data_IF_478532829510
#
_entry.id   IF_478532829510
#
_cell.length_a   1.000
_cell.length_b   1.000
_cell.length_c   1.000
_cell.angle_alpha   90.00
_cell.angle_beta   90.00
_cell.angle_gamma   90.00
#
_symmetry.space_group_name_H-M   'P 1'
#
loop_
_entity.id
_entity.type
_entity.pdbx_description
1 polymer ?
#
# COMPACT_ATOMS: atom_id res chain seq x y z
N UNK A 1 -6.29 3.82 -23.10
CA UNK A 1 -7.02 3.41 -22.27
C UNK A 1 -6.11 3.74 -21.00
N UNK A 2 -6.56 4.09 -19.33
CA UNK A 2 -4.88 3.99 -18.07
C UNK A 2 -4.87 2.40 -18.21
N UNK A 3 -3.48 2.53 -17.66
CA UNK A 3 -3.06 1.00 -17.76
C UNK A 3 -3.60 0.10 -16.56
N UNK A 4 -4.10 1.09 -15.47
CA UNK A 4 -4.47 0.20 -14.36
C UNK A 4 -5.97 0.27 -14.23
N UNK A 5 -6.17 -0.67 -13.54
CA UNK A 5 -7.76 -1.01 -13.61
C UNK A 5 -8.56 -0.46 -12.33
N UNK A 6 -9.43 0.92 -12.11
CA UNK A 6 -9.82 0.89 -11.06
C UNK A 6 -11.03 -0.10 -10.31
N UNK A 7 -11.06 0.12 -9.31
CA UNK A 7 -12.10 -0.96 -8.72
C UNK A 7 -11.81 -2.55 -8.46
N UNK A 8 -11.93 -3.29 -9.69
CA UNK A 8 -11.97 -4.72 -9.74
C UNK A 8 -10.97 -5.67 -9.48
N UNK A 9 -10.12 -4.95 -10.10
CA UNK A 9 -8.74 -5.74 -10.38
C UNK A 9 -7.52 -5.78 -9.38
N UNK A 10 -6.87 -6.74 -9.31
CA UNK A 10 -6.10 -6.63 -8.22
C UNK A 10 -4.65 -6.24 -8.22
N UNK A 11 -4.69 -5.16 -9.02
CA UNK A 11 -4.17 -4.05 -8.87
C UNK A 11 -3.67 -3.11 -8.01
N UNK A 12 -3.89 -2.84 -6.68
CA UNK A 12 -3.85 -2.11 -5.48
C UNK A 12 -2.60 -2.07 -5.57
N UNK A 13 -1.36 -2.92 -5.69
CA UNK A 13 0.13 -2.30 -6.03
C UNK A 13 0.40 -1.65 -6.35
N UNK A 14 -0.05 -1.61 -7.90
CA UNK A 14 0.49 -0.16 -9.02
C UNK A 14 -0.05 0.62 -8.42
N UNK A 15 -1.30 0.83 -7.73
CA UNK A 15 -1.94 2.22 -7.31
C UNK A 15 -1.26 2.33 -6.10
N UNK A 16 -0.78 1.50 -5.24
CA UNK A 16 -0.29 1.95 -4.04
C UNK A 16 1.10 2.65 -4.64
N UNK A 17 1.87 1.83 -5.67
CA UNK A 17 3.47 2.35 -5.77
C UNK A 17 3.27 3.73 -6.45
N UNK A 18 2.02 4.23 -7.47
CA UNK A 18 1.87 5.12 -7.70
C UNK A 18 1.61 6.33 -6.78
N UNK A 19 0.84 6.30 -5.66
CA UNK A 19 0.41 6.86 -4.53
C UNK A 19 1.60 7.83 -3.75
N UNK A 20 2.52 6.82 -3.47
CA UNK A 20 3.58 6.55 -2.44
C UNK A 20 5.10 7.48 -3.74
N UNK A 21 4.94 7.27 -4.37
CA UNK A 21 6.21 7.84 -5.40
C UNK A 21 5.20 9.25 -6.08
N UNK A 22 4.29 9.20 -6.34
CA UNK A 22 3.56 10.76 -6.90
C UNK A 22 3.67 10.31 -8.36
N UNK A 23 3.87 9.25 -8.97
CA UNK A 23 4.02 9.21 -10.74
C UNK A 23 2.84 8.64 -11.36
N UNK A 24 2.75 9.56 -12.49
CA UNK A 24 1.49 8.73 -13.05
C UNK A 24 1.75 7.32 -13.60
N UNK A 25 0.74 6.70 -13.58
CA UNK A 25 0.76 5.50 -14.14
C UNK A 25 1.41 4.69 -15.16
N UNK A 26 1.75 5.31 -16.32
CA UNK A 26 2.39 5.09 -17.56
C UNK A 26 4.08 5.28 -17.04
N UNK A 27 4.42 6.09 -15.96
CA UNK A 27 5.67 6.10 -15.69
C UNK A 27 5.97 5.17 -14.93
N UNK A 28 5.11 4.35 -13.80
CA UNK A 28 5.29 3.24 -12.74
C UNK A 28 5.61 1.97 -13.84
N UNK A 29 4.71 2.16 -15.28
CA UNK A 29 4.56 1.27 -16.17
C UNK A 29 5.84 0.92 -16.88
N UNK A 30 6.10 1.87 -17.23
CA UNK A 30 7.54 2.16 -17.90
C UNK A 30 9.02 1.87 -17.01
N UNK A 31 8.74 2.99 -15.78
CA UNK A 31 10.40 2.18 -14.61
C UNK A 31 10.22 0.43 -14.35
N UNK A 32 9.03 0.38 -14.35
CA UNK A 32 8.95 -1.12 -14.14
C UNK A 32 9.07 -2.35 -14.93
N UNK A 33 9.04 -1.85 -15.81
CA UNK A 33 9.71 -2.13 -17.43
C UNK A 33 8.24 -3.19 -17.33
N UNK A 34 7.02 -3.08 -17.13
CA UNK A 34 5.79 -3.88 -17.36
C UNK A 34 5.66 -3.97 -18.75
N UNK A 35 5.04 -5.08 -19.42
CA UNK A 35 4.53 -5.54 -20.63
C UNK A 35 3.32 -5.68 -20.07
N UNK A 36 2.04 -5.59 -20.95
CA UNK A 36 1.12 -5.65 -20.95
C UNK A 36 0.58 -6.92 -20.61
N UNK A 37 1.41 -8.30 -20.81
CA UNK A 37 0.96 -9.61 -20.22
C UNK A 37 1.61 -9.48 -18.89
N UNK A 38 2.14 -8.63 -18.02
CA UNK A 38 2.88 -8.21 -16.29
C UNK A 38 1.63 -7.51 -16.01
N UNK A 39 1.01 -6.57 -16.37
CA UNK A 39 -0.18 -5.76 -15.93
C UNK A 39 -1.63 -6.94 -16.55
N UNK A 40 -1.90 -7.25 -17.24
CA UNK A 40 -2.89 -8.31 -17.31
C UNK A 40 -2.97 -9.73 -16.33
N UNK A 41 -1.50 -10.07 -15.61
CA UNK A 41 -1.23 -10.86 -15.04
C UNK A 41 -1.42 -10.46 -13.28
N UNK A 42 -0.56 -9.34 -13.04
CA UNK A 42 -1.03 -8.43 -12.16
C UNK A 42 -2.73 -8.05 -11.80
N UNK A 43 -2.99 -7.83 -12.61
CA UNK A 43 -4.48 -7.43 -12.31
C UNK A 43 -5.26 -9.24 -11.96
N UNK A 44 -5.21 -10.25 -12.55
CA UNK A 44 -5.45 -11.29 -12.08
C UNK A 44 -4.97 -11.64 -10.68
N UNK A 45 -3.71 -11.66 -10.56
CA UNK A 45 -3.24 -12.48 -9.37
C UNK A 45 -3.14 -11.52 -8.11
N UNK A 46 -2.64 -10.45 -8.35
CA UNK A 46 -1.80 -9.52 -7.81
C UNK A 46 -0.47 -9.35 -7.53
N UNK A 47 -0.38 -8.81 -6.59
CA UNK A 47 1.48 -8.80 -6.44
C UNK A 47 1.59 -9.25 -4.90
N UNK A 48 2.87 -10.04 -5.20
CA UNK A 48 3.15 -10.59 -4.11
C UNK A 48 4.32 -9.77 -3.31
N UNK A 49 4.06 -9.57 -1.70
CA UNK A 49 5.27 -8.80 -1.09
C UNK A 49 6.45 -8.87 -1.65
N UNK A 50 7.01 -9.81 -2.08
CA UNK A 50 8.41 -9.81 -3.00
C UNK A 50 8.63 -9.03 -3.99
N UNK A 51 7.50 -9.43 -4.56
CA UNK A 51 7.36 -8.18 -5.86
C UNK A 51 6.98 -7.09 -5.72
N UNK A 52 6.56 -6.92 -4.68
CA UNK A 52 6.06 -5.33 -4.27
C UNK A 52 7.08 -4.48 -3.82
N UNK A 53 8.07 -5.32 -3.07
CA UNK A 53 9.29 -4.92 -2.88
C UNK A 53 10.23 -4.30 -3.66
N UNK A 54 10.81 -5.18 -4.59
CA UNK A 54 11.09 -5.02 -5.56
C UNK A 54 10.86 -3.63 -6.42
N UNK A 55 9.48 -3.83 -6.76
CA UNK A 55 9.23 -2.87 -7.65
C UNK A 55 9.00 -1.44 -6.97
N UNK A 56 8.86 -1.20 -5.57
CA UNK A 56 9.05 0.40 -4.69
C UNK A 56 10.69 0.33 -4.86
N UNK A 57 11.59 -0.81 -4.60
CA UNK A 57 12.61 -0.69 -4.34
C UNK A 57 13.24 0.26 -5.56
N UNK A 58 12.87 -0.33 -7.31
CA UNK A 58 13.38 -0.05 -7.93
C UNK A 58 12.80 1.53 -8.25
N UNK A 59 11.60 2.04 -8.11
CA UNK A 59 11.01 3.55 -8.08
C UNK A 59 11.71 4.59 -7.37
N UNK A 60 12.03 4.33 -6.29
CA UNK A 60 12.33 5.18 -5.16
C UNK A 60 14.11 5.03 -5.33
N UNK A 61 14.89 4.36 -6.15
CA UNK A 61 16.32 4.55 -6.04
C UNK A 61 16.80 4.76 -4.18
N UNK A 62 16.40 3.48 -3.51
CA UNK A 62 16.94 3.26 -2.44
C UNK A 62 16.48 1.92 -1.79
N UNK A 63 17.01 1.77 -0.63
CA UNK A 63 16.52 0.93 0.33
C UNK A 63 14.91 1.05 0.51
N UNK A 64 14.18 -0.48 0.65
CA UNK A 64 12.74 -0.20 1.01
C UNK A 64 12.96 -1.10 2.83
N UNK A 65 12.37 -0.75 3.72
CA UNK A 65 12.25 -1.73 4.87
C UNK A 65 11.06 -1.54 4.84
N UNK A 66 10.46 -3.35 4.73
CA UNK A 66 9.60 -4.19 4.91
C UNK A 66 9.59 -5.08 6.30
N UNK A 67 8.06 -4.22 6.82
CA UNK A 67 8.19 -5.06 8.23
C UNK A 67 6.43 -5.78 7.96
N UNK A 68 6.49 -7.16 8.96
CA UNK A 68 5.17 -7.84 8.99
C UNK A 68 5.16 -7.63 10.51
N UNK A 69 3.52 -7.38 11.00
CA UNK A 69 3.43 -7.59 12.18
C UNK A 69 1.77 -7.32 12.66
N UNK A 70 1.27 -7.36 13.94
CA UNK A 70 -0.49 -7.29 14.32
C UNK A 70 -0.85 -5.69 13.79
N UNK A 71 -2.31 -5.75 13.27
CA UNK A 71 -2.77 -4.32 13.47
C UNK A 71 -2.61 -3.87 14.95
N UNK A 72 -2.84 -4.85 15.77
CA UNK A 72 -2.37 -4.13 17.09
C UNK A 72 -1.04 -3.66 17.52
N UNK A 73 0.18 -4.23 16.61
CA UNK A 73 1.39 -3.27 17.25
C UNK A 73 1.28 -1.91 16.37
N UNK A 74 0.71 -2.00 15.07
CA UNK A 74 0.99 -0.96 14.20
C UNK A 74 -0.29 0.38 14.81
N UNK A 75 -1.51 -0.17 15.69
CA UNK A 75 -2.44 0.42 15.94
C UNK A 75 -1.85 1.48 17.23
N UNK A 76 -0.69 0.65 18.07
CA UNK A 76 -0.39 1.41 19.36
C UNK A 76 0.83 2.13 19.12
N UNK A 77 1.39 1.70 17.53
CA UNK A 77 2.82 3.16 17.33
C UNK A 77 2.12 3.63 16.07
N UNK A 78 0.84 3.94 16.53
CA UNK A 78 0.45 5.11 15.69
C UNK A 78 1.04 6.49 15.85
N UNK A 79 0.93 6.49 17.08
CA UNK A 79 1.78 8.21 17.61
C UNK A 79 3.31 7.98 17.31
N UNK A 80 3.79 7.28 16.97
CA UNK A 80 5.43 6.95 16.75
C UNK A 80 5.48 6.65 15.31
N UNK A 81 4.82 6.46 14.48
CA UNK A 81 5.01 6.77 13.37
C UNK A 81 5.90 8.38 12.47
N UNK A 82 6.87 8.11 11.87
CA UNK A 82 7.39 9.48 11.56
C UNK A 82 6.03 10.08 10.82
N UNK A 83 6.44 11.74 11.27
CA UNK A 83 5.42 12.73 10.62
C UNK A 83 5.99 13.16 9.28
N UNK A 84 4.76 12.81 8.09
CA UNK A 84 5.24 12.97 6.56
C UNK A 84 5.89 12.11 5.94
N UNK A 85 6.01 10.77 6.52
CA UNK A 85 6.78 9.74 6.05
C UNK A 85 5.75 8.62 5.59
N UNK A 86 5.87 8.78 3.98
CA UNK A 86 4.69 7.77 2.79
C UNK A 86 5.39 6.41 3.46
N UNK A 87 4.55 5.39 3.76
CA UNK A 87 4.48 4.42 3.80
C UNK A 87 3.14 3.56 3.29
N UNK A 88 3.52 2.68 2.84
CA UNK A 88 2.65 1.39 2.56
C UNK A 88 2.26 0.63 2.91
N UNK A 89 1.16 0.11 3.11
CA UNK A 89 0.32 -0.80 4.27
C UNK A 89 -0.55 -1.61 3.39
N UNK A 90 -0.44 -3.30 3.38
CA UNK A 90 -0.40 -4.19 2.91
C UNK A 90 -1.13 -4.63 4.16
N UNK A 91 -2.61 -4.97 4.09
CA UNK A 91 -3.86 -5.67 4.56
C UNK A 91 -3.74 -6.88 4.39
N UNK A 92 -3.34 -7.43 5.14
CA UNK A 92 -3.28 -9.53 4.78
C UNK A 92 -4.22 -10.29 5.68
N UNK A 93 -5.04 -10.63 4.78
CA UNK A 93 -6.34 -11.90 5.13
C UNK A 93 -5.75 -13.27 5.45
N UNK A 94 -6.39 -14.02 5.99
CA UNK A 94 -6.30 -15.54 5.85
C UNK A 94 -6.11 -15.78 4.66
N UNK A 95 -6.75 -15.47 3.79
CA UNK A 95 -6.46 -15.59 2.08
C UNK A 95 -4.90 -15.10 1.68
N UNK A 96 -4.23 -14.65 2.74
CA UNK A 96 -3.44 -13.88 1.70
C UNK A 96 -3.30 -12.37 1.80
N UNK A 97 -2.32 -11.43 1.25
CA UNK A 97 -2.48 -10.04 0.61
C UNK A 97 -3.31 -9.67 -0.04
N UNK A 98 -4.89 -9.06 0.60
CA UNK A 98 -5.99 -8.88 0.36
C UNK A 98 -6.18 -7.70 0.01
N UNK A 99 -5.17 -6.77 -0.11
CA UNK A 99 -5.15 -4.82 -0.14
C UNK A 99 -3.89 -4.14 0.17
N UNK A 100 -3.29 -3.08 -0.58
CA UNK A 100 -2.54 -2.73 -0.58
C UNK A 100 -2.90 -0.98 -0.61
N UNK A 101 -2.59 -0.13 0.32
CA UNK A 101 -3.07 1.12 0.17
C UNK A 101 -1.69 1.90 0.77
N UNK A 102 -1.67 3.02 0.30
CA UNK A 102 -0.72 4.19 0.79
C UNK A 102 -1.18 4.77 1.87
N UNK A 103 -0.55 5.35 2.90
CA UNK A 103 -0.69 5.87 4.13
C UNK A 103 0.62 6.99 4.41
N UNK A 104 0.09 8.10 5.08
CA UNK A 104 1.38 8.96 5.64
C UNK A 104 0.52 9.74 6.93
N UNK A 105 1.27 9.78 8.29
CA UNK A 105 0.70 10.60 9.43
C UNK A 105 1.08 11.63 8.62
N UNK A 106 0.24 12.75 9.40
CA UNK A 106 0.08 14.03 9.65
C UNK A 106 -0.12 14.84 10.83
N UNK A 107 0.40 15.24 11.58
CA UNK A 107 0.73 15.08 12.65
C UNK A 107 -0.15 14.21 13.83
N UNK A 108 -1.25 14.50 13.80
CA UNK A 108 -2.25 13.75 14.89
C UNK A 108 -2.64 12.51 14.17
N UNK A 109 -3.14 12.25 13.07
CA UNK A 109 -3.78 11.56 12.16
C UNK A 109 -3.27 11.00 11.32
N UNK A 110 -3.07 9.70 11.29
CA UNK A 110 -2.75 8.57 9.95
C UNK A 110 -3.51 9.08 8.38
N UNK A 111 -3.21 9.85 7.68
CA UNK A 111 -4.53 9.14 6.47
C UNK A 111 -3.76 8.48 5.68
N UNK A 112 -4.90 7.64 5.65
CA UNK A 112 -4.94 6.63 4.34
C UNK A 112 -5.30 6.84 3.13
N UNK A 113 -4.81 6.31 1.94
CA UNK A 113 -5.45 6.46 0.37
C UNK A 113 -5.31 5.11 0.20
N UNK A 114 -6.33 5.02 -0.56
CA UNK A 114 -6.94 3.96 -1.38
C UNK A 114 -7.22 4.31 -2.80
N UNK A 115 -6.16 4.60 -3.18
CA UNK A 115 -5.94 5.42 -4.59
C UNK A 115 -6.84 4.52 -5.97
N UNK A 116 -7.31 3.40 -5.59
CA UNK A 116 -8.21 2.21 -6.50
C UNK A 116 -9.59 2.48 -6.67
N UNK A 117 -9.80 2.90 -5.49
CA UNK A 117 -11.06 3.45 -5.49
C UNK A 117 -11.41 5.09 -5.38
N UNK A 118 -10.23 5.64 -5.27
CA UNK A 118 -10.24 7.31 -5.11
C UNK A 118 -11.03 7.58 -3.29
N UNK A 119 -10.65 6.68 -2.71
CA UNK A 119 -10.87 7.06 -1.30
C UNK A 119 -10.11 7.33 0.03
N UNK A 120 -10.25 8.29 0.70
CA UNK A 120 -9.21 8.71 2.01
C UNK A 120 -9.76 8.55 3.22
N UNK A 121 -8.95 7.49 4.16
CA UNK A 121 -10.02 7.45 5.53
C UNK A 121 -8.81 8.41 6.42
N UNK A 122 -9.31 8.80 7.29
CA UNK A 122 -8.38 9.85 8.35
C UNK A 122 -8.97 8.70 9.61
N UNK A 123 -7.31 8.48 10.34
CA UNK A 123 -7.20 7.99 11.75
C UNK A 123 -6.75 8.76 12.91
N UNK A 124 -7.44 8.97 14.06
CA UNK A 124 -6.66 10.07 14.78
C UNK A 124 -6.47 8.35 15.95
N UNK A 125 -7.03 7.82 15.87
CA UNK A 125 -7.15 7.18 17.54
C UNK A 125 -6.74 5.65 17.03
N UNK A 126 -5.96 5.00 18.20
CA UNK A 126 -5.84 3.20 18.23
C UNK A 126 -6.81 2.77 17.85
N UNK A 127 -8.28 2.87 17.96
CA UNK A 127 -8.84 2.36 17.84
C UNK A 127 -9.93 2.17 16.59
N UNK A 128 -9.98 4.15 16.13
CA UNK A 128 -10.40 3.70 14.89
C UNK A 128 -9.14 3.26 13.80
N UNK A 129 -8.35 3.09 14.13
CA UNK A 129 -7.02 1.91 13.45
C UNK A 129 -7.70 0.54 13.12
N UNK A 130 -7.80 0.08 14.51
CA UNK A 130 -7.78 -1.35 14.72
C UNK A 130 -9.25 -1.43 13.98
N UNK A 131 -10.46 -0.66 14.08
CA UNK A 131 -11.71 -0.73 13.49
C UNK A 131 -11.89 -0.96 11.98
N UNK A 132 -10.68 0.34 11.56
CA UNK A 132 -10.35 -0.10 10.43
C UNK A 132 -9.73 -1.18 9.39
N UNK A 133 -8.93 -1.84 10.26
CA UNK A 133 -8.46 -3.14 10.41
C UNK A 133 -9.55 -4.26 10.14
N UNK A 134 -10.10 -3.99 11.17
CA UNK A 134 -11.38 -5.23 11.08
C UNK A 134 -12.48 -5.29 10.31
N UNK A 135 -12.68 -3.90 9.89
CA UNK A 135 -13.41 -3.86 8.97
C UNK A 135 -12.97 -4.65 7.69
N UNK A 136 -11.72 -4.18 6.80
CA UNK A 136 -11.01 -5.10 6.44
C UNK A 136 -11.26 -6.92 5.94
N UNK A 137 -10.98 -7.34 7.53
CA UNK A 137 -10.46 -8.50 7.97
C UNK A 137 -9.26 -8.80 8.03
N UNK A 138 -8.82 -8.00 8.15
CA UNK A 138 -6.89 -8.23 8.31
C UNK A 138 -6.98 -9.12 9.87
N UNK A 139 -5.79 -9.80 9.06
CA UNK A 139 -5.20 -10.26 10.57
C UNK A 139 -3.41 -10.42 10.90
N UNK A 140 -2.84 -10.24 9.76
CA UNK A 140 -1.68 -9.56 9.75
C UNK A 140 -1.31 -8.01 8.60
N UNK A 141 -0.35 -6.97 9.26
CA UNK A 141 -0.64 -5.95 8.61
C UNK A 141 0.97 -6.04 8.19
N UNK A 142 1.30 -5.68 6.68
CA UNK A 142 2.73 -5.51 6.37
C UNK A 142 3.10 -4.09 5.86
N UNK A 143 4.36 -3.13 6.32
CA UNK A 143 4.48 -2.18 6.22
C UNK A 143 5.56 -1.69 5.10
N UNK A 144 5.68 -0.85 3.94
CA UNK A 144 7.09 -0.92 3.54
C UNK A 144 7.02 0.59 4.29
N UNK A 145 7.98 0.79 4.14
CA UNK A 145 9.40 3.06 4.08
C UNK A 145 10.34 2.30 3.84
N UNK A 146 10.66 3.67 3.70
CA UNK A 146 11.58 4.35 2.78
C UNK A 146 13.15 4.27 4.40
N UNK A 147 14.13 3.53 3.77
CA UNK A 147 15.48 3.41 4.47
C UNK A 147 15.85 4.34 5.20
#
# INVERSE_FOLDING_TARGET
MPPFHAGTSNDCGLHTIAALTGLPEAHVVNGLGLTPDNIQYISQHGMTPDQFTWALSKLENGGVKHQRGSPEELASALHQLPDYEKIALGMERHSGIGHLVAAMRQGEKLVIWDRQVSHVTEVRTREELLNYFNSNNVSNVQTWSRQ
#
